data_IF_931024602946
#
_entry.id   IF_931024602946
#
_cell.length_a   1.000
_cell.length_b   1.000
_cell.length_c   1.000
_cell.angle_alpha   90.00
_cell.angle_beta   90.00
_cell.angle_gamma   90.00
#
_symmetry.space_group_name_H-M   'P 1'
#
loop_
_entity.id
_entity.type
_entity.pdbx_description
1 polymer ?
#
# COMPACT_ATOMS: atom_id res chain seq x y z
N UNK A 1 -0.44 9.46 -10.59
CA UNK A 1 -1.61 8.93 -10.01
C UNK A 1 -2.02 9.18 -8.37
N UNK A 2 -3.41 10.03 -8.23
CA UNK A 2 -3.70 10.27 -6.85
C UNK A 2 -3.67 9.08 -5.84
N UNK A 3 -3.54 9.65 -4.21
CA UNK A 3 -4.05 9.02 -3.51
C UNK A 3 -5.12 7.69 -3.53
N UNK A 4 -6.64 8.21 -4.07
CA UNK A 4 -7.45 7.52 -4.43
C UNK A 4 -7.45 6.86 -5.33
N UNK A 5 -7.07 7.02 -6.61
CA UNK A 5 -6.99 6.27 -7.88
C UNK A 5 -5.78 4.67 -7.07
N UNK A 6 -5.19 4.93 -6.51
CA UNK A 6 -3.97 4.16 -6.07
C UNK A 6 -4.75 3.32 -4.76
N UNK A 7 -5.57 3.54 -4.27
CA UNK A 7 -6.45 3.02 -3.14
C UNK A 7 -7.38 1.96 -3.84
N UNK A 8 -8.17 2.64 -5.34
CA UNK A 8 -8.87 1.63 -6.20
C UNK A 8 -8.57 0.67 -6.66
N UNK A 9 -7.22 0.89 -7.32
CA UNK A 9 -6.39 0.08 -7.51
C UNK A 9 -5.92 -1.31 -6.88
N UNK A 10 -5.47 -0.69 -5.77
CA UNK A 10 -5.25 -1.24 -4.38
C UNK A 10 -6.55 -2.39 -4.07
N UNK A 11 -7.93 -2.10 -4.53
CA UNK A 11 -8.87 -2.56 -3.97
C UNK A 11 -8.81 -2.39 -2.06
N UNK A 12 -8.53 -1.22 -1.62
CA UNK A 12 -8.70 -0.67 -0.31
C UNK A 12 -9.29 0.84 -0.07
N UNK A 13 -9.79 0.72 1.34
CA UNK A 13 -10.25 1.99 1.14
C UNK A 13 -9.85 3.46 1.23
N UNK A 14 -9.16 4.51 0.51
CA UNK A 14 -8.45 5.39 0.83
C UNK A 14 -8.21 6.26 2.00
N UNK A 15 -9.07 5.64 2.98
CA UNK A 15 -8.72 6.07 3.84
C UNK A 15 -7.74 5.50 5.09
N UNK A 16 -7.84 3.75 4.40
CA UNK A 16 -6.92 2.85 4.63
C UNK A 16 -5.49 3.49 4.40
N UNK A 17 -5.29 3.25 2.85
CA UNK A 17 -3.78 4.04 2.39
C UNK A 17 -3.35 5.23 3.44
N UNK A 18 -4.65 6.31 3.58
CA UNK A 18 -4.09 7.38 4.13
C UNK A 18 -3.42 6.85 5.84
N UNK A 19 -3.98 6.20 6.65
CA UNK A 19 -3.74 5.54 7.59
C UNK A 19 -2.28 4.40 7.57
N UNK A 20 -2.13 4.15 6.31
CA UNK A 20 -0.70 3.38 6.04
C UNK A 20 0.46 3.98 5.39
N UNK A 21 0.03 5.59 5.09
CA UNK A 21 1.48 6.44 4.80
C UNK A 21 1.60 7.30 5.94
N UNK A 22 0.66 7.31 7.22
CA UNK A 22 1.03 7.65 8.31
C UNK A 22 1.80 6.37 9.23
N UNK A 23 2.00 5.76 8.89
CA UNK A 23 3.15 4.63 9.54
C UNK A 23 1.93 3.58 10.50
N UNK A 24 0.83 3.80 10.43
CA UNK A 24 -0.19 2.65 10.97
C UNK A 24 0.43 0.98 10.02
N UNK A 25 0.30 0.58 11.16
CA UNK A 25 0.72 -1.18 10.90
C UNK A 25 -0.56 -1.84 9.91
N UNK A 26 -0.56 -2.86 9.02
CA UNK A 26 -1.05 -2.92 8.22
C UNK A 26 -0.95 -4.57 7.89
N UNK A 27 -2.23 -5.28 7.52
CA UNK A 27 -2.37 -6.62 7.48
C UNK A 27 -0.93 -7.11 6.14
N UNK A 28 -0.11 -8.09 5.70
CA UNK A 28 0.36 -8.66 4.97
C UNK A 28 -0.12 -8.72 3.55
N UNK A 29 -1.59 -9.20 3.56
CA UNK A 29 -2.03 -8.67 2.15
C UNK A 29 -2.60 -7.42 1.49
N UNK A 30 -2.25 -6.45 2.44
CA UNK A 30 -2.85 -5.01 2.54
C UNK A 30 -1.34 -4.31 1.85
N UNK A 31 -0.26 -4.57 1.90
CA UNK A 31 0.89 -4.72 1.89
C UNK A 31 1.12 -5.12 0.57
N UNK A 32 0.93 -6.23 0.25
CA UNK A 32 0.41 -6.97 -1.28
C UNK A 32 -0.05 -6.54 -2.32
N UNK A 33 -1.46 -6.04 -1.68
CA UNK A 33 -2.27 -5.66 -2.98
C UNK A 33 -1.78 -3.76 -3.38
N UNK A 34 -0.81 -3.05 -2.44
CA UNK A 34 -0.45 -1.88 -2.71
C UNK A 34 0.74 -2.06 -3.72
N UNK A 35 1.46 -2.94 -3.36
CA UNK A 35 2.72 -3.48 -4.04
C UNK A 35 2.21 -4.17 -5.20
N UNK A 36 1.70 -4.53 -5.58
CA UNK A 36 0.99 -5.12 -7.23
C UNK A 36 0.11 -3.73 -8.04
N UNK A 37 -0.32 -2.89 -7.40
CA UNK A 37 -1.39 -1.62 -7.72
C UNK A 37 -0.01 -0.40 -8.03
N UNK A 38 0.97 -0.56 -7.86
CA UNK A 38 2.35 0.18 -7.83
C UNK A 38 3.09 -0.31 -8.79
N UNK A 39 2.95 -2.00 -9.41
CA UNK A 39 3.72 -2.48 -10.48
C UNK A 39 4.81 -3.00 -9.65
N UNK A 40 4.86 -3.34 -8.55
CA UNK A 40 6.14 -3.89 -7.77
C UNK A 40 5.61 -4.88 -7.22
N UNK A 41 7.32 -5.74 -6.98
CA UNK A 41 7.31 -7.11 -6.92
C UNK A 41 6.85 -6.85 -5.01
N UNK A 42 6.97 -8.41 -4.86
CA UNK A 42 6.86 -8.57 -3.28
C UNK A 42 7.90 -8.00 -2.51
N UNK A 43 9.50 -8.81 -3.11
CA UNK A 43 10.66 -8.60 -2.77
C UNK A 43 10.97 -7.27 -2.67
N UNK A 44 10.07 -6.31 -3.16
CA UNK A 44 10.30 -4.30 -3.20
C UNK A 44 9.58 -3.59 -1.47
N UNK A 45 9.10 -4.50 -1.09
CA UNK A 45 8.36 -4.12 -0.07
C UNK A 45 8.93 -2.95 0.37
N UNK A 46 10.43 -3.58 0.88
CA UNK A 46 11.19 -2.83 1.72
C UNK A 46 11.19 -1.14 0.76
N UNK A 47 11.02 -0.84 -0.17
CA UNK A 47 10.94 0.02 -1.00
C UNK A 47 9.93 0.81 -0.80
N UNK A 48 8.80 0.40 -0.22
CA UNK A 48 7.27 1.14 0.16
C UNK A 48 6.80 1.34 1.44
N UNK A 49 7.08 0.31 1.80
CA UNK A 49 6.96 -0.31 3.26
C UNK A 49 8.29 -0.07 4.35
N UNK A 50 8.60 0.82 5.11
CA UNK A 50 10.29 1.34 5.53
C UNK A 50 10.18 0.86 7.40
N UNK A 51 9.02 0.75 7.65
CA UNK A 51 9.16 0.08 8.91
C UNK A 51 8.57 -1.66 8.87
N UNK A 52 9.33 -2.38 9.28
CA UNK A 52 9.53 -3.61 9.89
C UNK A 52 10.55 -3.20 11.27
#
# INVERSE_FOLDING_TARGET
MSKAELARLAGISPLTLSRIEKGSNCRVDTKRKILLALGLSLSEKDKVFTED
#
